data_IF_549157871329
#
_entry.id   IF_549157871329
#
_cell.length_a   1.000
_cell.length_b   1.000
_cell.length_c   1.000
_cell.angle_alpha   90.00
_cell.angle_beta   90.00
_cell.angle_gamma   90.00
#
_symmetry.space_group_name_H-M   'P 1'
#
loop_
_entity.id
_entity.type
_entity.pdbx_description
1 polymer ?
#
# COMPACT_ATOMS: atom_id res chain seq x y z
N UNK A 1 21.01 -39.31 -21.78
CA UNK A 1 20.37 -39.08 -20.29
C UNK A 1 21.79 -37.77 -19.63
N UNK A 2 21.49 -36.42 -19.25
CA UNK A 2 22.24 -35.56 -18.74
C UNK A 2 20.75 -34.73 -18.48
N UNK A 3 20.64 -35.08 -17.18
CA UNK A 3 19.81 -33.80 -16.58
C UNK A 3 20.64 -33.52 -15.13
N UNK A 4 21.06 -32.44 -15.53
CA UNK A 4 21.80 -31.33 -14.16
C UNK A 4 22.07 -30.13 -14.80
N UNK A 5 21.61 -28.90 -14.55
CA UNK A 5 21.00 -28.55 -13.30
C UNK A 5 20.65 -27.44 -13.78
N UNK A 6 19.15 -27.66 -13.58
CA UNK A 6 17.84 -26.47 -13.66
C UNK A 6 17.31 -26.08 -12.35
N UNK A 7 18.47 -25.59 -11.37
CA UNK A 7 18.29 -25.28 -10.28
C UNK A 7 17.04 -23.81 -10.23
N UNK A 8 15.99 -24.44 -9.72
CA UNK A 8 14.82 -23.70 -9.53
C UNK A 8 15.31 -22.81 -8.52
N UNK A 9 15.76 -21.89 -8.61
CA UNK A 9 16.26 -20.82 -7.77
C UNK A 9 14.70 -20.27 -7.48
N UNK A 10 14.64 -21.24 -6.03
CA UNK A 10 13.78 -20.90 -5.10
C UNK A 10 13.20 -19.58 -4.73
N UNK A 11 12.24 -18.98 -5.83
CA UNK A 11 11.36 -17.56 -5.68
C UNK A 11 11.77 -17.18 -4.10
N UNK A 12 12.57 -16.55 -3.78
CA UNK A 12 13.02 -15.74 -2.76
C UNK A 12 11.35 -15.59 -2.19
N UNK A 13 11.31 -16.11 -0.94
CA UNK A 13 10.21 -15.42 0.29
C UNK A 13 10.57 -14.31 0.42
N UNK A 14 10.66 -13.40 0.27
CA UNK A 14 11.09 -11.97 0.39
C UNK A 14 10.16 -11.32 0.28
N UNK A 15 9.53 -10.89 1.88
CA UNK A 15 8.77 -10.08 2.13
C UNK A 15 8.51 -9.57 3.05
N UNK A 16 8.16 -7.60 3.42
CA UNK A 16 8.90 -7.07 4.09
C UNK A 16 7.99 -6.22 4.43
N UNK A 17 7.42 -5.71 5.62
CA UNK A 17 6.90 -4.57 6.20
C UNK A 17 7.71 -3.93 6.84
N UNK A 18 7.45 -2.39 6.03
CA UNK A 18 8.50 -1.31 6.40
C UNK A 18 7.13 -0.26 7.16
N UNK A 19 7.56 0.44 8.51
CA UNK A 19 7.07 1.27 8.98
C UNK A 19 7.42 2.07 10.03
N UNK A 20 7.19 3.12 9.94
CA UNK A 20 7.88 4.15 10.94
C UNK A 20 9.60 4.17 11.37
N UNK A 21 10.25 4.11 10.08
CA UNK A 21 11.70 3.14 10.17
C UNK A 21 12.14 1.82 10.41
N UNK A 22 11.13 1.29 10.82
CA UNK A 22 11.49 -0.45 11.30
C UNK A 22 11.04 -1.52 9.82
N UNK A 23 12.07 -2.36 9.76
CA UNK A 23 11.27 -3.41 8.55
C UNK A 23 11.06 -4.91 9.46
N UNK A 24 10.30 -5.39 9.55
CA UNK A 24 9.96 -6.57 9.74
C UNK A 24 9.50 -7.77 8.29
N UNK A 25 9.54 -8.45 9.43
CA UNK A 25 9.02 -9.93 7.89
C UNK A 25 7.25 -9.82 8.30
N UNK A 26 7.23 -9.63 6.88
CA UNK A 26 6.03 -9.20 6.50
C UNK A 26 5.07 -10.70 6.19
N UNK A 27 3.77 -10.54 6.54
CA UNK A 27 2.50 -11.48 6.28
C UNK A 27 2.07 -11.46 4.45
N UNK A 28 1.54 -12.62 4.39
CA UNK A 28 0.51 -12.28 2.76
C UNK A 28 -0.13 -11.45 2.93
N UNK A 29 -0.02 -10.50 1.49
CA UNK A 29 -0.38 -9.18 1.55
C UNK A 29 -1.58 -8.85 1.60
N UNK A 30 -2.90 -10.36 1.60
CA UNK A 30 -4.05 -10.20 1.96
C UNK A 30 -4.51 -10.09 3.42
N UNK A 31 -4.11 -11.44 3.94
CA UNK A 31 -3.60 -11.01 5.67
C UNK A 31 -3.21 -9.54 6.08
N UNK A 32 -2.12 -8.75 5.16
CA UNK A 32 -1.63 -7.53 5.64
C UNK A 32 -2.66 -6.37 5.62
N UNK A 33 -3.69 -6.60 4.66
CA UNK A 33 -4.94 -5.66 4.20
C UNK A 33 -5.93 -5.76 5.30
N UNK A 34 -5.99 -7.10 5.24
CA UNK A 34 -7.27 -7.58 6.55
C UNK A 34 -7.01 -7.02 7.47
N UNK A 35 -5.57 -6.83 7.78
CA UNK A 35 -5.50 -6.78 9.79
C UNK A 35 -5.39 -5.42 9.60
N UNK A 36 -5.44 -4.34 8.71
CA UNK A 36 -5.35 -3.04 9.40
C UNK A 36 -6.74 -2.36 8.03
N UNK A 37 -6.99 -1.29 8.84
CA UNK A 37 -8.17 -0.20 8.20
C UNK A 37 -7.36 0.96 7.46
N UNK A 38 -7.30 1.35 5.77
CA UNK A 38 -6.98 2.51 5.45
C UNK A 38 -7.16 2.47 3.83
N UNK A 39 -6.73 3.05 3.13
CA UNK A 39 -6.57 3.47 1.68
C UNK A 39 -5.61 2.89 1.50
N UNK A 40 -5.36 1.75 0.35
CA UNK A 40 -4.22 1.66 -0.52
C UNK A 40 -4.05 1.38 -1.84
N UNK A 41 -3.00 1.26 -2.52
CA UNK A 41 -2.35 1.23 -3.64
C UNK A 41 -1.31 0.71 -3.90
N UNK A 42 -1.60 -0.35 -4.79
CA UNK A 42 -0.27 -1.82 -5.20
C UNK A 42 -0.05 -1.92 -6.58
N UNK A 43 1.85 -1.33 -6.53
CA UNK A 43 2.26 -1.68 -7.71
C UNK A 43 3.88 -2.37 -8.09
N UNK A 44 4.59 -2.35 -9.26
CA UNK A 44 5.25 -3.04 -8.84
C UNK A 44 6.97 -2.20 -9.52
N UNK A 45 7.83 -2.84 -8.81
CA UNK A 45 8.81 -2.37 -9.19
C UNK A 45 9.91 -2.79 -10.78
N UNK A 46 9.91 -1.76 -11.72
CA UNK A 46 10.52 -2.47 -12.94
C UNK A 46 12.08 -1.63 -13.02
N UNK A 47 12.70 -2.35 -14.11
CA UNK A 47 13.93 -1.86 -14.83
C UNK A 47 14.98 -2.25 -13.27
N UNK A 48 14.78 -3.86 -12.89
CA UNK A 48 15.89 -4.31 -11.60
C UNK A 48 15.42 -3.25 -10.52
N UNK A 49 14.36 -3.23 -10.19
CA UNK A 49 13.81 -2.57 -8.95
C UNK A 49 14.25 -0.83 -8.74
N UNK A 50 14.50 -0.62 -9.64
CA UNK A 50 14.65 1.06 -10.21
C UNK A 50 14.45 2.21 -10.02
N UNK A 51 12.96 1.55 -10.61
CA UNK A 51 11.76 2.25 -11.07
C UNK A 51 10.00 2.09 -10.81
N UNK A 52 9.42 2.73 -10.23
CA UNK A 52 7.95 1.78 -10.13
C UNK A 52 6.85 2.12 -10.99
N UNK A 53 6.24 1.18 -11.33
CA UNK A 53 5.53 1.11 -12.74
C UNK A 53 4.48 2.30 -12.57
N UNK A 54 4.40 2.94 -13.67
CA UNK A 54 3.15 4.05 -12.98
C UNK A 54 2.77 4.77 -12.09
N UNK A 55 3.63 5.22 -11.32
CA UNK A 55 3.72 5.68 -9.83
C UNK A 55 2.59 6.97 -9.69
N UNK A 56 3.19 7.79 -10.28
CA UNK A 56 2.15 9.48 -10.57
C UNK A 56 0.53 8.78 -10.54
N UNK A 57 0.49 7.55 -11.23
CA UNK A 57 -1.19 7.25 -11.53
C UNK A 57 -1.58 6.55 -10.27
N UNK A 58 -0.65 5.55 -9.63
CA UNK A 58 -1.24 5.21 -8.17
C UNK A 58 -1.34 5.98 -7.21
N UNK A 59 -0.59 7.07 -7.19
CA UNK A 59 -0.28 8.34 -6.00
C UNK A 59 -1.41 9.11 -6.20
N UNK A 60 -1.77 9.45 -7.43
CA UNK A 60 -3.20 10.54 -7.91
C UNK A 60 -4.61 9.23 -7.29
N UNK A 61 -4.45 8.01 -7.42
CA UNK A 61 -5.43 7.46 -6.85
C UNK A 61 -5.35 7.40 -5.44
N UNK A 62 -4.23 7.04 -4.98
CA UNK A 62 -4.32 6.92 -3.15
C UNK A 62 -4.78 8.47 -2.55
N UNK A 63 -4.23 9.06 -3.30
CA UNK A 63 -4.34 10.39 -2.85
C UNK A 63 -6.04 11.13 -2.74
N UNK A 64 -6.37 10.46 -4.18
CA UNK A 64 -8.11 10.88 -4.34
C UNK A 64 -9.17 9.74 -3.37
N UNK A 65 -8.39 8.46 -3.11
CA UNK A 65 -8.74 7.62 -2.22
C UNK A 65 -9.12 8.23 -0.66
N UNK A 66 -7.80 8.61 -0.56
CA UNK A 66 -7.76 9.58 1.17
C UNK A 66 -8.99 10.44 0.89
N UNK A 67 -8.57 11.30 0.55
CA UNK A 67 -9.12 12.42 0.18
C UNK A 67 -11.00 12.20 0.52
N UNK A 68 -11.52 10.92 -0.54
CA UNK A 68 -12.46 10.83 -0.02
C UNK A 68 -13.19 10.12 1.02
N UNK A 69 -11.93 9.14 1.59
CA UNK A 69 -12.68 8.57 2.75
C UNK A 69 -12.88 9.59 4.25
N UNK A 70 -11.29 10.62 3.73
CA UNK A 70 -11.51 11.83 5.04
C UNK A 70 -13.22 12.60 5.18
N UNK A 71 -13.70 12.97 3.98
CA UNK A 71 -14.58 13.71 3.35
C UNK A 71 -15.71 13.07 3.68
N UNK A 72 -15.71 11.56 3.70
CA UNK A 72 -17.17 10.75 3.45
C UNK A 72 -17.65 9.86 4.57
N UNK A 73 -16.60 8.96 5.19
CA UNK A 73 -16.24 7.58 5.80
C UNK A 73 -14.92 8.31 7.04
N UNK A 74 -14.32 8.72 7.36
CA UNK A 74 -12.90 9.10 8.08
C UNK A 74 -13.12 7.46 9.22
N UNK A 75 -13.90 6.84 9.56
CA UNK A 75 -13.94 5.81 10.56
C UNK A 75 -13.01 4.50 9.71
N UNK A 76 -13.09 4.54 8.27
CA UNK A 76 -12.35 3.66 7.33
C UNK A 76 -10.52 4.19 7.45
N UNK A 77 -10.50 5.01 8.13
CA UNK A 77 -9.11 5.58 8.38
C UNK A 77 -8.22 5.10 9.58
N UNK A 78 -9.62 5.57 10.55
CA UNK A 78 -9.59 5.93 11.80
C UNK A 78 -10.50 4.98 12.68
N UNK A 79 -10.05 3.78 13.17
CA UNK A 79 -11.21 2.31 13.80
C UNK A 79 -12.17 2.81 14.99
N UNK A 80 -11.86 4.33 15.19
CA UNK A 80 -12.20 4.74 16.54
C UNK A 80 -13.81 5.35 16.07
N UNK A 81 -14.96 4.79 17.04
CA UNK A 81 -16.20 5.75 16.51
C UNK A 81 -16.22 7.14 17.77
N UNK A 82 -14.70 7.77 17.50
CA UNK A 82 -14.35 9.13 18.37
C UNK A 82 -14.57 10.02 17.45
N UNK A 83 -15.86 10.97 17.75
CA UNK A 83 -16.38 12.05 16.41
C UNK A 83 -15.46 13.13 16.27
N UNK A 84 -14.74 13.02 15.61
CA UNK A 84 -13.62 14.12 15.28
C UNK A 84 -13.95 14.94 14.11
N UNK A 85 -15.18 14.86 14.68
CA UNK A 85 -15.65 16.20 13.53
C UNK A 85 -15.07 17.29 12.87
N UNK A 86 -14.23 17.84 13.93
CA UNK A 86 -13.55 18.72 14.12
C UNK A 86 -12.23 19.34 12.82
N UNK A 87 -11.77 17.92 12.37
CA UNK A 87 -10.22 17.62 11.33
C UNK A 87 -10.47 17.69 10.51
N UNK A 88 -11.85 17.21 9.67
CA UNK A 88 -12.55 16.81 8.67
C UNK A 88 -12.48 17.57 7.59
N UNK A 89 -12.61 19.05 7.81
CA UNK A 89 -12.90 20.14 7.05
C UNK A 89 -11.45 20.82 6.34
N UNK A 90 -10.43 20.27 7.02
CA UNK A 90 -9.32 20.57 7.14
C UNK A 90 -8.93 20.36 5.44
N UNK A 91 -8.88 21.25 4.04
CA UNK A 91 -8.19 20.63 2.80
C UNK A 91 -6.82 20.02 2.97
N UNK A 92 -6.72 18.55 2.45
CA UNK A 92 -5.67 18.05 2.67
C UNK A 92 -5.13 18.05 0.77
N UNK A 93 -4.13 18.68 0.60
CA UNK A 93 -3.25 18.63 -0.46
C UNK A 93 -3.12 17.31 -1.08
N UNK A 94 -3.14 17.23 -2.46
CA UNK A 94 -2.27 15.99 -3.34
C UNK A 94 -1.06 15.73 -2.90
N UNK A 95 -0.21 17.15 -3.16
CA UNK A 95 1.23 16.40 -2.74
C UNK A 95 1.54 16.75 -1.40
N UNK A 96 0.69 16.68 -0.32
CA UNK A 96 1.23 16.13 1.34
C UNK A 96 1.56 15.01 1.50
N UNK A 97 0.13 14.12 0.75
CA UNK A 97 -0.12 12.92 0.83
C UNK A 97 0.84 12.05 -0.23
N UNK A 98 1.01 13.07 -1.41
CA UNK A 98 2.26 12.14 -1.88
C UNK A 98 3.87 12.67 -1.72
N UNK A 99 4.12 13.84 -0.63
CA UNK A 99 5.63 13.98 0.02
C UNK A 99 5.53 12.56 1.48
N UNK A 100 4.49 12.70 1.88
CA UNK A 100 4.45 11.53 3.36
C UNK A 100 4.71 10.21 2.10
N UNK A 101 3.96 9.88 1.57
CA UNK A 101 4.69 8.57 1.12
C UNK A 101 6.11 8.33 0.22
N UNK A 102 6.24 9.14 -0.03
CA UNK A 102 7.53 9.33 -1.37
C UNK A 102 8.33 9.15 0.07
N UNK A 103 8.60 9.81 0.98
CA UNK A 103 9.47 10.06 2.23
C UNK A 103 9.44 8.77 3.62
N UNK A 104 8.41 8.19 3.11
CA UNK A 104 8.49 6.68 3.70
C UNK A 104 9.02 5.50 2.90
N UNK A 105 9.04 5.66 1.45
CA UNK A 105 9.24 5.27 0.42
C UNK A 105 10.93 4.64 0.48
N UNK A 106 11.18 6.08 0.12
CA UNK A 106 12.56 6.04 0.08
C UNK A 106 13.57 5.79 1.10
N UNK A 107 12.53 5.55 2.56
CA UNK A 107 13.70 5.37 3.56
C UNK A 107 13.25 3.44 3.43
N UNK A 108 12.42 3.26 3.29
CA UNK A 108 12.22 1.63 3.06
C UNK A 108 13.18 1.05 2.07
N UNK A 109 12.95 1.34 0.63
CA UNK A 109 13.78 1.32 -0.62
C UNK A 109 15.24 0.84 0.14
N UNK A 110 15.54 2.25 0.35
CA UNK A 110 16.98 2.16 1.10
C UNK A 110 17.29 1.34 2.30
N UNK A 111 16.05 1.15 3.34
CA UNK A 111 16.60 -0.03 4.35
C UNK A 111 16.55 -1.46 3.45
N UNK A 112 15.81 -1.64 2.78
CA UNK A 112 15.24 -3.23 2.14
C UNK A 112 16.48 -3.18 1.37
N UNK A 113 17.10 -2.61 0.43
CA UNK A 113 18.00 -2.49 -0.36
C UNK A 113 19.75 -2.75 -0.03
N UNK A 114 20.14 -2.20 1.48
CA UNK A 114 20.30 -2.13 2.49
C UNK A 114 20.97 -3.97 2.89
N UNK A 115 19.79 -4.54 3.50
CA UNK A 115 19.41 -5.52 3.86
C UNK A 115 19.60 -6.85 2.79
N UNK A 116 18.91 -6.63 1.45
CA UNK A 116 18.69 -7.60 0.66
C UNK A 116 19.18 -7.28 -0.62
N UNK A 117 20.44 -6.61 -0.51
CA UNK A 117 21.01 -5.91 -2.28
C UNK A 117 21.54 -7.73 -2.60
N UNK A 118 21.86 -8.93 -2.16
CA UNK A 118 22.10 -9.90 -3.10
C UNK A 118 20.61 -10.95 -3.08
N UNK A 119 19.65 -10.48 -2.65
CA UNK A 119 18.26 -11.16 -2.98
C UNK A 119 17.50 -10.60 -4.16
N UNK A 120 17.28 -9.59 -4.05
CA UNK A 120 16.97 -8.55 -4.59
C UNK A 120 17.31 -8.23 -6.78
N UNK A 121 18.41 -8.43 -6.58
CA UNK A 121 19.76 -8.43 -7.84
C UNK A 121 18.84 -8.82 -9.14
N UNK A 122 17.71 -8.22 -9.65
CA UNK A 122 17.13 -8.47 -11.12
C UNK A 122 15.76 -9.06 -11.33
N UNK A 123 15.70 -8.94 -9.65
CA UNK A 123 14.61 -9.27 -9.72
C UNK A 123 12.96 -8.15 -9.27
N UNK A 124 12.00 -8.32 -9.96
CA UNK A 124 10.90 -7.41 -9.83
C UNK A 124 10.14 -7.40 -8.35
N UNK A 125 10.01 -6.17 -7.60
CA UNK A 125 9.31 -6.43 -6.16
C UNK A 125 7.96 -5.37 -6.82
N UNK A 126 6.70 -6.42 -5.85
CA UNK A 126 5.44 -5.82 -5.80
C UNK A 126 5.77 -5.59 -4.43
N UNK A 127 5.08 -3.78 -4.22
CA UNK A 127 4.89 -2.71 -3.47
C UNK A 127 3.42 -2.58 -2.90
N UNK A 128 2.91 -2.79 -1.89
CA UNK A 128 1.77 -2.35 -1.68
C UNK A 128 1.74 -1.27 -0.60
N UNK A 129 1.14 -0.36 -0.87
CA UNK A 129 1.27 1.31 0.25
C UNK A 129 -0.16 1.04 0.98
N UNK A 130 -0.14 1.35 2.24
CA UNK A 130 -0.89 1.29 3.17
C UNK A 130 -1.49 2.71 3.95
N UNK A 131 -2.35 3.70 3.76
CA UNK A 131 -2.19 4.35 4.74
C UNK A 131 -3.24 4.75 5.71
N UNK A 132 -3.18 4.38 6.99
CA UNK A 132 -3.70 4.21 7.98
C UNK A 132 -3.82 5.42 8.62
N UNK A 133 -4.86 6.05 9.89
CA UNK A 133 -4.95 7.00 10.74
C UNK A 133 -4.30 6.55 11.97
N UNK A 134 -3.43 6.86 12.63
CA UNK A 134 -3.45 6.37 13.70
C UNK A 134 -3.99 7.36 15.46
N UNK A 135 -4.59 6.38 15.46
CA UNK A 135 -5.74 6.35 16.32
C UNK A 135 -5.14 7.42 17.76
N UNK A 136 -3.72 6.63 18.29
CA UNK A 136 -3.10 6.55 19.52
C UNK A 136 -2.93 8.12 19.59
N UNK A 137 -2.06 8.93 18.75
CA UNK A 137 -1.50 10.04 18.19
C UNK A 137 -3.17 10.57 18.10
N UNK A 138 -4.12 10.44 17.99
CA UNK A 138 -5.21 11.27 17.57
C UNK A 138 -5.61 11.18 19.47
N UNK A 139 -5.85 10.34 19.63
CA UNK A 139 -6.65 10.14 21.41
C UNK A 139 -5.72 11.01 22.39
N UNK A 140 -4.19 10.94 22.04
CA UNK A 140 -3.13 12.02 22.76
C UNK A 140 -3.33 12.99 22.31
N UNK A 141 -4.57 13.67 21.91
CA UNK A 141 -4.81 15.15 21.50
C UNK A 141 -5.72 15.96 22.14
N UNK A 142 -6.90 14.77 23.16
CA UNK A 142 -7.45 15.59 23.85
C UNK A 142 -6.95 16.32 25.03
N UNK A 143 -5.54 15.77 25.41
CA UNK A 143 -4.97 16.02 26.83
C UNK A 143 -3.68 17.23 26.11
N UNK A 144 -3.88 17.68 24.96
CA UNK A 144 -2.61 18.75 24.36
C UNK A 144 -3.07 19.70 23.89
N UNK A 145 -2.40 21.17 24.62
CA UNK A 145 -2.73 22.90 23.72
C UNK A 145 -3.93 22.86 22.44
N UNK A 146 -4.98 23.18 22.77
CA UNK A 146 -5.88 23.48 21.67
C UNK A 146 -5.51 24.78 20.62
N UNK A 147 -4.04 25.41 20.97
CA UNK A 147 -4.13 26.60 20.22
C UNK A 147 -3.06 25.67 19.00
N UNK A 148 -2.39 24.83 18.98
CA UNK A 148 -1.79 23.65 18.12
C UNK A 148 -2.09 24.08 16.51
N UNK A 149 -1.88 24.95 15.85
CA UNK A 149 -2.34 23.98 14.45
C UNK A 149 -1.84 22.92 13.70
N UNK A 150 -3.21 21.88 14.35
CA UNK A 150 -1.98 20.57 13.49
C UNK A 150 -2.93 20.05 12.28
N UNK A 151 -2.14 19.44 11.25
CA UNK A 151 -2.97 18.85 9.89
C UNK A 151 -3.07 17.36 9.82
N UNK A 152 -4.26 17.22 9.33
CA UNK A 152 -4.75 15.77 9.23
C UNK A 152 -3.50 14.54 8.97
N UNK A 153 -2.21 15.06 8.43
CA UNK A 153 -1.32 14.62 7.62
C UNK A 153 -0.78 13.87 9.05
N UNK A 154 -0.25 14.68 10.19
CA UNK A 154 0.40 14.06 11.06
C UNK A 154 -0.37 13.09 12.58
N UNK A 155 -1.49 12.72 12.02
CA UNK A 155 -2.46 11.24 12.28
C UNK A 155 -2.37 10.24 11.44
N UNK A 156 -1.52 10.44 9.88
CA UNK A 156 -1.65 9.31 9.20
C UNK A 156 -0.41 8.56 9.49
N UNK A 157 -0.55 7.21 9.37
CA UNK A 157 1.12 6.48 9.15
C UNK A 157 0.54 5.89 7.28
N UNK A 158 1.69 5.34 7.20
CA UNK A 158 2.13 4.32 6.31
C UNK A 158 2.73 2.91 6.33
N UNK A 159 1.97 2.35 5.38
CA UNK A 159 2.85 0.84 6.12
C UNK A 159 3.33 0.47 4.33
N UNK A 160 4.31 -0.23 4.55
CA UNK A 160 4.79 -0.63 2.81
C UNK A 160 5.06 -1.78 3.09
N UNK A 161 4.11 -2.74 2.47
CA UNK A 161 4.52 -4.44 1.68
C UNK A 161 5.25 -4.33 0.80
N UNK A 162 6.60 -5.34 0.84
CA UNK A 162 7.26 -5.13 -0.11
C UNK A 162 7.36 -6.80 -0.50
N UNK A 163 7.34 -7.50 -1.35
CA UNK A 163 7.08 -9.34 -1.91
C UNK A 163 7.88 -9.08 -2.98
N UNK A 164 8.54 -9.95 -3.37
CA UNK A 164 8.71 -10.44 -4.59
C UNK A 164 7.70 -10.81 -5.71
N UNK A 165 7.94 -10.03 -6.74
CA UNK A 165 6.79 -10.31 -7.37
C UNK A 165 6.85 -10.88 -8.85
N UNK A 166 6.39 -12.14 -8.75
CA UNK A 166 6.13 -13.34 -9.65
C UNK A 166 5.07 -12.99 -10.60
N UNK A 167 5.63 -12.68 -11.79
CA UNK A 167 4.21 -12.54 -12.61
C UNK A 167 3.84 -14.12 -12.37
N UNK A 168 2.36 -14.15 -12.48
CA UNK A 168 1.65 -15.32 -12.66
C UNK A 168 2.30 -16.40 -13.68
N UNK A 169 2.57 -17.70 -13.50
CA UNK A 169 3.03 -18.54 -14.23
C UNK A 169 1.88 -19.03 -15.29
N UNK A 170 1.66 -17.90 -16.29
CA UNK A 170 0.97 -17.92 -17.30
C UNK A 170 2.25 -18.22 -18.43
N UNK A 171 3.27 -19.00 -18.79
CA UNK A 171 3.55 -19.30 -19.76
C UNK A 171 4.57 -18.52 -20.79
N UNK A 172 4.67 -17.28 -20.50
CA UNK A 172 5.77 -15.81 -21.72
C UNK A 172 6.23 -15.29 -20.97
N UNK A 173 7.14 -15.35 -21.02
CA UNK A 173 8.47 -14.65 -21.08
C UNK A 173 8.27 -12.97 -21.56
N UNK A 174 7.72 -12.54 -22.19
CA UNK A 174 7.36 -11.37 -23.22
C UNK A 174 6.05 -10.42 -21.93
N UNK A 175 6.30 -9.34 -22.06
CA UNK A 175 5.40 -8.16 -21.47
C UNK A 175 3.96 -8.63 -21.42
N UNK A 176 3.77 -9.32 -20.60
CA UNK A 176 2.59 -9.72 -19.93
C UNK A 176 1.90 -8.55 -20.02
N UNK A 177 1.56 -7.43 -20.18
CA UNK A 177 0.52 -6.64 -19.84
C UNK A 177 -0.64 -7.55 -20.70
N UNK A 178 -1.29 -8.50 -20.09
CA UNK A 178 -2.51 -9.00 -19.86
C UNK A 178 -3.73 -7.67 -19.36
N UNK A 179 -3.77 -6.75 -20.31
CA UNK A 179 -4.69 -6.21 -20.13
C UNK A 179 -6.46 -6.39 -19.36
N UNK A 180 -6.60 -6.45 -18.07
CA UNK A 180 -7.65 -6.42 -17.64
C UNK A 180 -8.38 -5.17 -18.22
N UNK A 181 -9.26 -5.49 -19.32
CA UNK A 181 -10.24 -4.74 -20.21
C UNK A 181 -11.11 -4.53 -18.95
N UNK A 182 -11.50 -3.16 -18.29
CA UNK A 182 -12.56 -3.05 -17.75
C UNK A 182 -13.57 -3.19 -18.91
N UNK A 183 -14.30 -4.17 -18.47
CA UNK A 183 -15.58 -4.36 -19.15
C UNK A 183 -16.48 -3.23 -18.66
N UNK A 184 -17.20 -2.96 -20.33
CA UNK A 184 -17.98 -1.86 -19.98
C UNK A 184 -19.02 -1.81 -18.47
N UNK A 185 -19.33 -1.06 -17.40
CA UNK A 185 -20.68 -1.35 -17.03
C UNK A 185 -20.12 -1.63 -15.40
N UNK A 186 -19.02 -1.21 -14.89
CA UNK A 186 -18.43 -1.49 -13.76
C UNK A 186 -18.53 0.07 -13.36
N UNK A 187 -18.95 0.54 -12.46
CA UNK A 187 -18.77 2.25 -11.73
C UNK A 187 -16.95 2.17 -11.55
N UNK A 188 -15.87 3.00 -11.90
CA UNK A 188 -14.55 2.69 -10.95
C UNK A 188 -14.66 2.90 -9.73
N UNK A 189 -14.48 2.42 -9.10
CA UNK A 189 -14.19 2.63 -7.33
C UNK A 189 -13.54 3.43 -6.93
N UNK A 190 -14.42 4.63 -6.33
CA UNK A 190 -13.77 6.01 -6.01
C UNK A 190 -12.77 5.71 -5.23
N UNK A 191 -12.77 4.78 -4.48
CA UNK A 191 -11.80 4.81 -3.39
C UNK A 191 -11.34 3.60 -3.37
N UNK A 192 -10.30 3.38 -2.71
CA UNK A 192 -9.66 1.58 -2.87
C UNK A 192 -9.38 1.52 -0.97
N UNK A 193 -9.88 0.83 -0.54
CA UNK A 193 -9.66 0.73 0.88
C UNK A 193 -9.54 -0.40 1.40
N UNK A 194 -8.83 -0.96 2.48
CA UNK A 194 -8.31 -2.01 3.09
C UNK A 194 -9.57 -3.24 3.27
N UNK A 195 -10.88 -2.69 3.62
CA UNK A 195 -12.03 -3.63 4.17
C UNK A 195 -12.52 -4.59 2.22
N UNK A 196 -12.38 -3.68 1.34
CA UNK A 196 -12.75 -4.00 -0.34
C UNK A 196 -12.28 -5.60 0.24
N UNK A 197 -10.89 -6.26 0.88
CA UNK A 197 -10.26 -7.26 0.72
C UNK A 197 -11.26 -8.13 1.27
N UNK A 198 -11.60 -7.84 2.35
CA UNK A 198 -13.10 -8.56 3.57
C UNK A 198 -14.21 -8.74 2.88
N UNK A 199 -14.71 -8.22 1.90
CA UNK A 199 -15.90 -8.47 1.21
C UNK A 199 -15.82 -9.41 -0.53
N UNK A 200 -14.52 -9.37 -0.39
CA UNK A 200 -13.92 -9.89 -1.65
C UNK A 200 -14.47 -11.43 -1.75
N UNK A 201 -13.88 -11.89 -0.77
CA UNK A 201 -14.25 -14.08 -0.53
C UNK A 201 -15.69 -14.18 0.10
N UNK A 202 -16.40 -13.20 0.18
CA UNK A 202 -18.32 -13.65 0.39
C UNK A 202 -18.64 -13.83 -1.04
N UNK A 203 -18.32 -12.79 -1.64
CA UNK A 203 -18.72 -13.05 -3.00
C UNK A 203 -18.21 -14.10 -3.90
N UNK A 204 -17.30 -14.65 -3.52
CA UNK A 204 -17.04 -15.62 -4.31
C UNK A 204 -17.69 -17.65 -3.82
N UNK A 205 -18.42 -17.63 -3.25
CA UNK A 205 -19.37 -18.47 -2.52
C UNK A 205 -20.54 -19.03 -3.11
N UNK A 206 -20.82 -17.61 -4.08
CA UNK A 206 -22.22 -18.28 -5.00
C UNK A 206 -21.92 -17.87 -6.33
N UNK A 207 -21.67 -18.80 -7.03
CA UNK A 207 -22.80 -19.22 -8.27
C UNK A 207 -21.80 -20.66 -8.68
#
# INVERSE_FOLDING_TARGET
ISQSTRERRKMSNCRFLYHNGVVLDAPPVTTFLESLTGAYTTTRTINSATSLLFWERHMKRLSSSIRIILNSKPELLFSSGSSSRFWMNQPVPESSIYDLVNGSMNKALKSVVAKEREIIYGEELAVTVLVTGNVEKLSRLGDKNPDQERRVLDFLDVWLHIGGYSPCPLGVRQNAASLALVGRGRDVAAAKYSDWVRQGEEASGEV
#
